data_IF_877791712594
#
_entry.id   IF_877791712594
#
_cell.length_a   1.000
_cell.length_b   1.000
_cell.length_c   1.000
_cell.angle_alpha   90.00
_cell.angle_beta   90.00
_cell.angle_gamma   90.00
#
_symmetry.space_group_name_H-M   'P 1'
#
loop_
_entity.id
_entity.type
_entity.pdbx_description
1 polymer ?
#
# COMPACT_ATOMS: atom_id res chain seq x y z
N UNK A 1 -22.59 8.39 -16.72
CA UNK A 1 -21.73 7.75 -15.68
C UNK A 1 -20.84 6.57 -15.98
N UNK A 2 -19.66 6.49 -15.98
CA UNK A 2 -18.59 5.06 -16.14
C UNK A 2 -18.98 4.25 -14.47
N UNK A 3 -19.08 3.06 -14.59
CA UNK A 3 -19.22 2.87 -13.09
C UNK A 3 -17.91 2.59 -12.69
N UNK A 4 -17.72 1.98 -11.31
CA UNK A 4 -16.45 1.83 -10.52
C UNK A 4 -16.10 0.81 -11.23
N UNK A 5 -16.61 -0.28 -11.35
CA UNK A 5 -16.24 -1.78 -11.58
C UNK A 5 -15.65 -1.31 -13.66
N UNK A 6 -16.43 -0.53 -14.07
CA UNK A 6 -15.46 -0.51 -15.53
C UNK A 6 -14.42 0.32 -15.54
N UNK A 7 -13.75 1.03 -14.50
CA UNK A 7 -12.83 0.90 -14.09
C UNK A 7 -11.58 -0.09 -13.94
N UNK A 8 -12.37 -0.82 -12.87
CA UNK A 8 -11.94 -2.35 -12.49
C UNK A 8 -11.46 -3.13 -13.50
N UNK A 9 -12.57 -2.97 -14.65
CA UNK A 9 -12.12 -3.80 -15.17
C UNK A 9 -11.59 -3.48 -16.56
N UNK A 10 -11.41 -1.92 -16.82
CA UNK A 10 -9.98 -1.29 -17.68
C UNK A 10 -8.82 -1.25 -16.79
N UNK A 11 -8.23 -1.23 -16.00
CA UNK A 11 -7.05 -1.66 -15.11
C UNK A 11 -6.83 -2.97 -15.10
N UNK A 12 -7.93 -4.17 -15.13
CA UNK A 12 -7.17 -5.46 -15.61
C UNK A 12 -6.87 -5.58 -16.75
N UNK A 13 -7.46 -5.21 -18.16
CA UNK A 13 -6.88 -5.28 -19.49
C UNK A 13 -6.03 -4.61 -20.05
N UNK A 14 -5.32 -3.31 -18.88
CA UNK A 14 -4.96 -2.71 -19.78
C UNK A 14 -3.08 -3.73 -19.05
N UNK A 15 -1.71 -2.92 -20.26
CA UNK A 15 -0.34 -3.64 -20.09
C UNK A 15 -0.04 -2.97 -19.10
N UNK A 16 0.65 -3.62 -18.01
CA UNK A 16 1.61 -2.94 -17.25
C UNK A 16 2.86 -2.86 -17.88
N UNK A 17 3.65 -1.62 -18.11
CA UNK A 17 5.03 -0.95 -18.89
C UNK A 17 5.47 -0.75 -17.71
N UNK A 18 6.98 -2.03 -17.71
CA UNK A 18 8.29 -2.10 -16.77
C UNK A 18 9.27 -1.22 -17.42
N UNK A 19 9.85 -0.38 -16.71
CA UNK A 19 11.12 -0.14 -16.90
C UNK A 19 11.81 -0.64 -15.65
N UNK A 20 13.45 0.03 -15.80
CA UNK A 20 14.21 -0.38 -14.55
C UNK A 20 13.82 0.41 -13.24
N UNK A 21 13.27 1.69 -13.24
CA UNK A 21 12.99 2.56 -12.05
C UNK A 21 11.52 3.03 -12.24
N UNK A 22 10.40 2.14 -13.12
CA UNK A 22 9.28 3.01 -12.99
C UNK A 22 8.39 1.87 -13.48
N UNK A 23 7.05 1.36 -12.91
CA UNK A 23 5.85 1.01 -13.42
C UNK A 23 5.12 2.18 -13.97
N UNK A 24 4.13 1.83 -15.21
CA UNK A 24 3.34 2.07 -16.02
C UNK A 24 1.96 1.92 -16.42
N UNK A 25 0.94 2.01 -16.14
CA UNK A 25 -0.38 1.44 -16.31
C UNK A 25 -1.43 2.83 -16.70
N UNK A 26 -1.79 2.65 -17.80
CA UNK A 26 -2.91 3.50 -18.38
C UNK A 26 -1.99 5.23 -18.29
N UNK A 27 -1.06 5.11 -18.87
CA UNK A 27 -0.23 6.09 -18.35
C UNK A 27 0.02 6.62 -17.37
N UNK A 28 -0.28 6.37 -16.09
CA UNK A 28 0.01 6.91 -14.87
C UNK A 28 0.92 5.80 -14.77
N UNK A 29 1.71 6.92 -14.14
CA UNK A 29 3.50 6.34 -13.20
C UNK A 29 2.56 6.05 -11.64
N UNK A 30 2.62 4.83 -11.44
CA UNK A 30 2.30 3.74 -10.22
C UNK A 30 2.74 3.71 -9.60
N UNK A 31 4.21 3.83 -9.93
CA UNK A 31 5.20 3.32 -8.89
C UNK A 31 6.52 3.66 -9.79
N UNK A 32 7.49 3.93 -8.53
CA UNK A 32 8.80 5.00 -9.30
C UNK A 32 10.03 3.89 -7.78
N UNK A 33 11.32 3.99 -8.50
CA UNK A 33 12.06 3.68 -7.91
C UNK A 33 12.99 5.05 -6.60
N UNK A 34 12.78 6.44 -6.81
CA UNK A 34 13.05 7.15 -6.02
C UNK A 34 12.31 6.88 -4.51
N UNK A 35 11.31 6.51 -4.39
CA UNK A 35 10.10 6.49 -3.08
C UNK A 35 11.14 5.03 -2.48
N UNK A 36 11.79 4.81 -3.09
CA UNK A 36 12.22 3.29 -2.48
C UNK A 36 12.92 3.73 -0.65
N UNK A 37 13.58 4.98 -0.39
CA UNK A 37 13.72 4.99 1.10
C UNK A 37 12.11 5.06 1.51
N UNK A 38 11.33 5.58 0.97
CA UNK A 38 9.70 5.96 1.72
C UNK A 38 9.27 4.79 2.09
N UNK A 39 9.28 3.97 1.17
CA UNK A 39 9.13 2.52 0.99
C UNK A 39 9.41 2.14 2.08
N UNK A 40 10.95 1.73 1.96
CA UNK A 40 11.38 1.35 3.07
C UNK A 40 10.78 1.65 4.67
N UNK A 41 10.66 2.56 4.37
CA UNK A 41 10.01 3.39 6.23
C UNK A 41 8.84 3.03 6.11
N UNK A 42 8.01 3.29 5.43
CA UNK A 42 6.61 2.17 5.63
C UNK A 42 6.77 0.65 5.63
N UNK A 43 7.94 -0.04 5.39
CA UNK A 43 7.94 -1.63 5.91
C UNK A 43 8.23 -1.62 6.85
N UNK A 44 8.88 -0.76 7.62
CA UNK A 44 9.47 -0.81 8.69
C UNK A 44 8.29 -0.28 9.80
N UNK A 45 7.43 0.22 9.44
CA UNK A 45 6.66 0.71 10.51
C UNK A 45 5.51 0.05 10.31
N UNK A 46 5.16 -1.03 9.17
CA UNK A 46 4.34 -2.02 9.29
C UNK A 46 4.84 -3.42 9.74
N UNK A 47 5.55 -3.65 9.84
CA UNK A 47 6.81 -4.80 10.25
C UNK A 47 7.07 -5.00 11.77
N UNK A 48 6.87 -3.18 12.12
CA UNK A 48 7.33 -3.15 13.49
C UNK A 48 6.46 -4.12 14.90
N UNK A 49 5.69 -4.73 14.47
CA UNK A 49 5.19 -5.24 15.56
C UNK A 49 4.70 -6.91 15.02
N UNK A 50 5.88 -7.27 13.81
CA UNK A 50 6.21 -8.87 12.86
C UNK A 50 5.15 -9.42 12.81
N UNK A 51 4.54 -10.73 12.99
CA UNK A 51 3.39 -11.28 12.91
C UNK A 51 3.10 -11.14 11.55
N UNK A 52 1.95 -11.03 11.15
CA UNK A 52 1.01 -11.19 10.19
C UNK A 52 1.03 -9.60 9.80
N UNK A 53 1.67 -9.95 8.44
CA UNK A 53 1.52 -8.37 7.92
C UNK A 53 0.80 -8.24 6.27
N UNK A 54 -0.36 -7.73 6.32
CA UNK A 54 -1.03 -7.05 5.26
C UNK A 54 -0.63 -5.73 4.49
N UNK A 55 0.27 -6.13 3.28
CA UNK A 55 0.17 -5.30 2.07
C UNK A 55 -0.53 -5.30 0.75
N UNK A 56 -1.04 -3.82 0.57
CA UNK A 56 -2.26 -3.92 -0.41
C UNK A 56 -1.50 -2.83 -1.34
N UNK A 57 -1.43 -3.65 -2.45
CA UNK A 57 -0.87 -2.84 -3.91
C UNK A 57 0.37 -3.29 -3.97
N UNK A 58 0.81 -3.73 -4.88
CA UNK A 58 2.20 -4.53 -5.11
C UNK A 58 3.43 -3.90 -5.98
N UNK A 59 2.82 -2.96 -6.72
CA UNK A 59 3.73 -2.00 -7.95
C UNK A 59 4.93 -2.98 -8.12
N UNK A 60 6.28 -2.18 -8.01
CA UNK A 60 7.63 -3.02 -8.01
C UNK A 60 8.33 -3.46 -7.03
N UNK A 61 7.42 -4.00 -6.22
CA UNK A 61 7.67 -5.05 -4.74
C UNK A 61 9.12 -4.50 -4.12
N UNK A 62 8.85 -3.33 -3.75
CA UNK A 62 10.14 -2.12 -3.39
C UNK A 62 9.99 -2.45 -1.52
N UNK A 63 8.72 -2.37 -1.22
CA UNK A 63 7.82 -2.29 0.30
C UNK A 63 7.64 -3.88 0.28
N UNK A 64 7.53 -4.98 -0.49
CA UNK A 64 7.58 -6.16 -0.43
C UNK A 64 8.84 -6.48 0.35
N UNK A 65 9.64 -6.13 -0.45
CA UNK A 65 11.05 -6.76 -0.45
C UNK A 65 11.65 -6.18 0.96
N UNK A 66 11.18 -5.31 1.52
CA UNK A 66 11.59 -4.53 2.99
C UNK A 66 10.83 -5.88 3.80
N UNK A 67 9.68 -5.99 3.65
CA UNK A 67 8.90 -6.69 3.98
C UNK A 67 9.03 -7.83 4.68
N UNK A 68 9.30 -8.39 3.50
CA UNK A 68 10.70 -10.12 3.54
C UNK A 68 11.89 -9.81 4.26
N UNK A 69 12.20 -8.95 3.98
CA UNK A 69 13.52 -8.83 5.02
C UNK A 69 13.79 -8.73 6.19
N UNK A 70 12.42 -8.59 7.04
CA UNK A 70 12.37 -8.48 8.26
C UNK A 70 11.84 -10.12 8.94
N UNK A 71 13.32 -10.01 9.82
CA UNK A 71 12.95 -11.80 10.51
C UNK A 71 11.68 -11.97 11.64
N UNK A 72 11.04 -10.43 11.97
CA UNK A 72 9.90 -10.04 12.93
C UNK A 72 8.36 -10.66 12.37
N UNK A 73 8.24 -11.10 10.63
CA UNK A 73 7.23 -11.88 10.15
C UNK A 73 7.05 -12.81 10.03
N UNK A 74 5.99 -13.30 10.71
CA UNK A 74 5.49 -14.45 10.27
C UNK A 74 5.11 -14.84 8.92
N UNK A 75 4.54 -14.05 8.43
CA UNK A 75 3.70 -14.25 7.32
C UNK A 75 3.61 -12.72 6.55
N UNK A 76 3.19 -12.86 5.38
CA UNK A 76 3.59 -11.56 4.69
C UNK A 76 2.10 -11.98 3.26
N UNK A 77 1.15 -11.06 3.88
CA UNK A 77 -0.43 -11.01 2.69
C UNK A 77 0.11 -9.79 1.80
N UNK A 78 -0.10 -10.69 0.55
CA UNK A 78 -0.40 -9.11 -0.62
C UNK A 78 -1.89 -9.39 -1.24
N UNK A 79 -2.18 -8.33 -1.47
CA UNK A 79 -3.38 -7.91 -2.40
C UNK A 79 -2.60 -7.26 -3.61
N UNK A 80 -3.19 -7.67 -4.39
CA UNK A 80 -2.47 -6.97 -6.21
C UNK A 80 -3.84 -7.32 -6.94
N UNK A 81 -4.39 -6.44 -7.84
CA UNK A 81 -5.56 -6.31 -8.90
C UNK A 81 -4.70 -7.06 -10.13
N UNK A 82 -3.77 -6.42 -10.53
CA UNK A 82 -3.39 -6.58 -11.95
C UNK A 82 -3.05 -7.77 -12.23
N UNK A 83 -3.27 -8.91 -13.37
CA UNK A 83 -2.56 -9.88 -12.98
C UNK A 83 -1.18 -9.78 -13.89
N UNK A 84 -0.72 -9.29 -14.83
CA UNK A 84 0.72 -8.70 -15.07
C UNK A 84 1.94 -8.18 -13.30
N UNK A 85 0.90 -7.58 -12.91
CA UNK A 85 1.67 -7.33 -11.36
C UNK A 85 1.50 -8.48 -10.98
N UNK A 86 0.27 -9.44 -10.77
CA UNK A 86 0.86 -10.85 -10.14
C UNK A 86 1.63 -11.65 -10.65
N UNK A 87 1.63 -11.67 -12.22
CA UNK A 87 2.98 -12.72 -12.28
C UNK A 87 4.20 -11.85 -11.77
N UNK A 88 4.44 -10.96 -11.69
CA UNK A 88 5.81 -10.04 -11.85
C UNK A 88 6.18 -10.96 -10.23
N UNK A 89 5.39 -10.26 -9.31
CA UNK A 89 5.20 -10.73 -7.82
C UNK A 89 5.60 -11.99 -7.51
N UNK A 90 4.66 -12.87 -8.42
CA UNK A 90 5.00 -14.28 -8.27
C UNK A 90 6.38 -14.91 -8.48
N UNK A 91 6.98 -14.27 -9.60
CA UNK A 91 8.00 -14.86 -10.42
C UNK A 91 9.06 -14.55 -9.07
N UNK A 92 9.45 -13.12 -9.18
CA UNK A 92 9.94 -11.94 -8.16
C UNK A 92 10.43 -12.98 -6.74
N UNK A 93 8.99 -13.43 -5.82
CA UNK A 93 9.24 -13.70 -4.27
C UNK A 93 8.74 -15.28 -4.61
N UNK A 94 8.84 -16.17 -5.91
CA UNK A 94 8.66 -17.35 -5.79
C UNK A 94 9.18 -18.51 -4.69
N UNK A 95 10.82 -18.50 -4.00
CA UNK A 95 10.66 -18.89 -2.91
C UNK A 95 10.04 -18.54 -1.60
N UNK A 96 10.10 -17.08 -1.40
CA UNK A 96 9.17 -16.73 -0.25
C UNK A 96 7.77 -17.63 -0.29
N UNK A 97 6.83 -17.51 -1.48
CA UNK A 97 5.52 -18.19 -1.53
C UNK A 97 5.62 -19.97 -1.33
N UNK A 98 7.19 -20.36 -1.97
CA UNK A 98 6.79 -21.72 -1.78
C UNK A 98 7.83 -22.23 -0.51
N UNK A 99 8.47 -21.22 0.18
CA UNK A 99 8.31 -21.39 1.90
C UNK A 99 7.07 -21.14 2.91
N UNK A 100 5.70 -20.44 1.80
CA UNK A 100 4.49 -20.13 2.90
C UNK A 100 4.87 -18.51 3.63
N UNK A 101 5.90 -18.34 3.92
CA UNK A 101 6.01 -17.30 4.33
C UNK A 101 5.74 -15.81 3.59
N UNK A 102 5.21 -15.71 2.16
CA UNK A 102 4.32 -14.70 1.17
C UNK A 102 2.87 -15.78 0.53
N UNK A 103 2.23 -14.73 1.07
CA UNK A 103 1.22 -15.15 -0.54
C UNK A 103 0.49 -14.15 -0.90
N UNK A 104 0.14 -13.90 -2.83
CA UNK A 104 -0.43 -13.12 -3.22
C UNK A 104 -2.37 -13.26 -3.54
N UNK A 105 -2.69 -12.79 -2.93
CA UNK A 105 -4.40 -12.84 -3.07
C UNK A 105 -4.65 -11.73 -4.63
N UNK A 106 -5.26 -12.08 -5.51
CA UNK A 106 -5.08 -12.03 -7.05
C UNK A 106 -6.73 -11.25 -6.51
N UNK A 107 -6.96 -9.66 -6.60
CA UNK A 107 -7.64 -9.40 -6.57
C UNK A 107 -7.77 -7.85 -6.28
N UNK A 108 -9.10 -7.34 -5.93
CA UNK A 108 -8.85 -5.97 -5.94
C UNK A 108 -9.27 -6.17 -4.28
N UNK A 109 -8.85 -4.88 -3.29
CA UNK A 109 -8.51 -4.72 -2.27
C UNK A 109 -10.38 -4.51 -1.83
N UNK A 110 -11.48 -3.79 -2.33
CA UNK A 110 -12.69 -4.19 -2.11
C UNK A 110 -13.38 -5.65 -2.33
N UNK A 111 -12.81 -6.25 -2.65
CA UNK A 111 -13.31 -7.56 -2.81
C UNK A 111 -12.49 -8.49 -2.16
N UNK A 112 -11.29 -8.53 -2.33
CA UNK A 112 -10.43 -9.42 -1.00
C UNK A 112 -10.42 -9.57 0.29
N UNK A 113 -11.08 -8.16 0.88
CA UNK A 113 -10.81 -7.97 2.34
C UNK A 113 -12.24 -8.18 3.49
N UNK A 114 -13.31 -7.93 2.33
CA UNK A 114 -14.31 -8.96 2.50
C UNK A 114 -14.67 -9.91 3.06
N UNK A 115 -13.09 -11.02 2.42
CA UNK A 115 -13.27 -12.34 3.08
C UNK A 115 -12.25 -12.80 4.09
N UNK A 116 -11.79 -11.74 4.80
CA UNK A 116 -10.41 -11.56 5.41
C UNK A 116 -11.12 -11.54 6.95
N UNK A 117 -11.04 -12.19 7.73
CA UNK A 117 -11.49 -12.27 9.03
C UNK A 117 -10.87 -10.89 9.72
N UNK A 118 -11.96 -10.10 10.93
CA UNK A 118 -11.45 -9.41 12.12
C UNK A 118 -10.22 -10.02 12.54
N UNK A 119 -9.21 -8.59 13.01
CA UNK A 119 -8.31 -8.88 13.33
C UNK A 119 -7.13 -9.95 13.22
N UNK A 120 -6.73 -9.86 12.21
CA UNK A 120 -5.95 -10.97 11.61
C UNK A 120 -4.19 -10.49 11.53
N UNK A 121 -4.14 -9.16 11.69
CA UNK A 121 -2.86 -8.26 10.62
C UNK A 121 -2.34 -7.97 12.36
N UNK A 122 -0.76 -7.76 12.18
CA UNK A 122 -0.06 -7.09 13.31
C UNK A 122 -0.20 -5.86 12.69
N UNK A 123 0.46 -5.96 11.40
CA UNK A 123 0.70 -4.80 10.74
C UNK A 123 0.41 -4.76 9.31
N UNK A 124 -0.50 -3.27 8.96
CA UNK A 124 -0.64 -3.29 7.45
C UNK A 124 0.14 -2.22 7.01
N UNK A 125 0.37 -2.22 5.18
CA UNK A 125 0.59 -1.42 4.58
C UNK A 125 -0.10 -1.04 3.46
N UNK A 126 -0.59 0.31 3.52
CA UNK A 126 -1.68 0.38 2.07
C UNK A 126 -0.94 1.71 1.31
N UNK A 127 -0.90 0.80 -0.58
CA UNK A 127 -0.12 1.63 -1.22
C UNK A 127 -0.72 1.28 -2.62
N UNK A 128 -1.72 1.72 -3.05
CA UNK A 128 -2.64 1.28 -4.24
C UNK A 128 -2.56 2.50 -5.00
N UNK A 129 -2.71 2.56 -6.05
CA UNK A 129 -3.00 3.74 -7.25
C UNK A 129 -4.27 3.68 -7.51
N UNK A 130 -4.94 4.94 -7.31
CA UNK A 130 -6.21 5.17 -7.98
C UNK A 130 -6.78 4.67 -9.49
N UNK A 131 -7.87 4.36 -9.35
CA UNK A 131 -7.96 3.74 -11.40
C UNK A 131 -8.47 4.54 -11.85
N UNK A 132 -8.75 6.15 -11.42
CA UNK A 132 -9.16 7.38 -12.19
C UNK A 132 -8.39 8.79 -11.50
N UNK A 133 -8.46 9.38 -12.68
CA UNK A 133 -7.86 10.73 -12.44
C UNK A 133 -8.66 11.84 -11.11
N UNK A 134 -10.17 11.30 -11.04
CA UNK A 134 -10.68 12.03 -10.09
C UNK A 134 -10.83 11.91 -9.20
N UNK A 135 -10.20 10.56 -8.88
CA UNK A 135 -10.16 10.07 -7.81
C UNK A 135 -8.87 10.26 -6.52
N UNK A 136 -7.96 11.10 -7.60
CA UNK A 136 -6.44 11.18 -6.70
C UNK A 136 -5.98 11.32 -5.51
N UNK A 137 -7.11 12.27 -5.07
CA UNK A 137 -6.92 12.65 -3.47
C UNK A 137 -7.90 11.69 -2.94
N UNK A 138 -7.28 11.57 -1.52
CA UNK A 138 -8.22 10.49 -0.62
C UNK A 138 -8.38 9.10 -1.12
N UNK A 139 -7.87 8.23 -2.01
CA UNK A 139 -8.18 6.78 -3.06
C UNK A 139 -8.20 6.24 -1.56
N UNK A 140 -6.96 6.89 -0.68
CA UNK A 140 -7.00 5.70 0.51
C UNK A 140 -8.00 5.46 2.13
N UNK A 141 -8.95 6.60 1.84
CA UNK A 141 -9.52 6.95 3.37
C UNK A 141 -10.63 5.83 3.40
N UNK A 142 -11.36 5.18 2.01
CA UNK A 142 -12.06 4.29 2.11
C UNK A 142 -11.46 2.95 2.90
N UNK A 143 -10.31 2.72 3.09
CA UNK A 143 -9.38 2.12 3.72
C UNK A 143 -9.70 1.91 4.65
N UNK A 144 -9.81 3.19 5.78
CA UNK A 144 -9.27 3.15 6.77
C UNK A 144 -10.03 2.41 7.76
N UNK A 145 -11.35 2.34 7.61
CA UNK A 145 -12.25 1.11 8.39
C UNK A 145 -12.17 -0.42 8.56
N UNK A 146 -11.75 -0.94 6.78
CA UNK A 146 -11.30 -1.98 6.98
C UNK A 146 -9.61 -2.06 7.78
N UNK A 147 -8.62 -1.20 7.38
CA UNK A 147 -7.79 -1.49 8.19
C UNK A 147 -7.95 -1.27 9.61
N UNK A 148 -9.15 -1.01 10.46
CA UNK A 148 -9.21 -0.29 11.89
C UNK A 148 -9.73 -1.82 11.94
N UNK A 149 -11.05 -2.51 11.13
CA UNK A 149 -11.65 -4.24 11.21
C UNK A 149 -10.41 -5.59 11.20
N UNK A 150 -9.44 -5.31 10.19
CA UNK A 150 -8.45 -5.85 10.01
C UNK A 150 -7.06 -6.61 11.31
N UNK A 151 -6.96 -4.88 11.47
CA UNK A 151 -5.48 -5.11 12.50
C UNK A 151 -6.10 -5.57 14.01
N UNK A 152 -5.44 -6.52 14.41
CA UNK A 152 -5.63 -6.73 16.18
C UNK A 152 -5.21 -5.61 17.06
N UNK A 153 -5.51 -5.96 18.30
CA UNK A 153 -5.52 -4.84 19.14
C UNK A 153 -3.87 -4.47 19.57
N UNK A 154 -3.91 -3.42 19.42
CA UNK A 154 -2.08 -2.81 19.34
C UNK A 154 -1.36 -3.08 18.10
N UNK A 155 -2.40 -3.67 16.73
CA UNK A 155 -1.95 -3.78 15.40
C UNK A 155 -1.75 -2.36 14.80
N UNK A 156 -0.56 -1.87 14.11
CA UNK A 156 -0.22 -0.70 13.62
C UNK A 156 -0.31 -0.92 11.77
N UNK A 157 -1.33 0.19 11.64
CA UNK A 157 -1.32 0.96 9.74
C UNK A 157 -0.75 1.93 9.54
N UNK A 158 0.13 1.89 8.24
CA UNK A 158 0.59 2.75 7.49
C UNK A 158 0.18 2.69 6.20
N UNK A 159 0.30 3.60 5.21
CA UNK A 159 -0.24 4.11 4.00
C UNK A 159 0.73 5.47 3.07
N UNK A 160 0.91 4.99 1.89
CA UNK A 160 1.37 6.24 1.38
C UNK A 160 0.32 7.82 1.22
N UNK A 161 1.09 8.20 2.43
CA UNK A 161 0.58 9.57 2.00
C UNK A 161 0.81 10.46 0.95
N UNK A 162 -0.51 11.56 0.42
CA UNK A 162 -0.32 12.25 -0.39
C UNK A 162 -0.32 13.87 0.68
N UNK A 163 0.50 13.60 2.06
CA UNK A 163 0.94 14.80 2.56
C UNK A 163 2.35 15.54 3.14
N UNK A 164 2.63 16.35 3.20
CA UNK A 164 4.51 16.76 2.71
C UNK A 164 5.21 16.90 4.10
N UNK A 165 4.29 17.00 4.98
CA UNK A 165 4.83 17.67 6.77
C UNK A 165 3.89 17.30 7.32
N UNK A 166 2.58 17.55 7.70
CA UNK A 166 1.96 17.11 8.85
C UNK A 166 0.39 16.49 8.23
N UNK A 167 0.22 15.64 8.95
CA UNK A 167 -1.35 15.13 8.84
C UNK A 167 -2.65 15.94 9.23
N UNK A 168 -3.42 16.18 7.70
CA UNK A 168 -4.48 17.32 8.16
C UNK A 168 -5.52 17.07 8.99
N UNK A 169 -5.59 18.13 9.45
CA UNK A 169 -7.39 17.72 10.33
C UNK A 169 -8.74 17.05 9.89
N UNK A 170 -8.53 17.27 8.42
CA UNK A 170 -9.66 16.11 7.52
C UNK A 170 -9.05 14.77 7.19
N UNK A 171 -7.78 14.66 7.66
CA UNK A 171 -7.15 12.60 7.94
C UNK A 171 -6.96 12.89 9.32
N UNK A 172 -6.67 13.26 9.71
CA UNK A 172 -7.03 12.85 10.99
C UNK A 172 -8.47 12.50 11.70
N UNK A 173 -9.23 13.56 11.07
CA UNK A 173 -10.99 12.89 11.49
C UNK A 173 -11.80 11.93 11.17
N UNK A 174 -10.55 11.45 10.14
CA UNK A 174 -11.28 10.48 9.45
C UNK A 174 -10.70 9.23 9.88
N UNK A 175 -9.33 8.82 10.42
CA UNK A 175 -8.61 8.20 11.24
C UNK A 175 -9.46 7.65 12.26
N UNK A 176 -9.84 9.25 13.26
CA UNK A 176 -10.56 8.88 14.12
C UNK A 176 -11.66 8.64 14.15
N UNK A 177 -12.72 8.78 13.08
CA UNK A 177 -14.03 8.00 12.50
C UNK A 177 -14.07 6.55 12.44
N UNK A 178 -12.93 5.84 12.25
CA UNK A 178 -12.32 4.42 11.68
C UNK A 178 -12.22 3.89 12.64
N UNK A 179 -11.98 4.49 13.78
CA UNK A 179 -11.61 4.04 15.32
C UNK A 179 -10.29 4.39 16.18
N UNK A 180 -9.26 5.10 15.16
CA UNK A 180 -8.06 5.02 15.48
C UNK A 180 -8.06 6.21 16.70
N UNK A 181 -7.67 6.07 17.78
CA UNK A 181 -7.26 7.39 19.35
C UNK A 181 -5.96 7.55 18.87
N UNK A 182 -4.60 6.33 18.61
CA UNK A 182 -3.29 6.66 18.21
C UNK A 182 -2.73 7.71 16.77
N UNK A 183 -2.70 8.55 16.82
CA UNK A 183 -2.34 8.96 14.92
C UNK A 183 -0.69 9.86 15.31
N UNK A 184 -0.16 8.66 14.86
CA UNK A 184 1.84 9.49 14.87
C UNK A 184 1.99 9.86 13.26
N UNK A 185 3.27 10.24 12.95
CA UNK A 185 3.67 10.06 11.89
C UNK A 185 5.34 10.97 11.90
N UNK A 186 6.00 9.85 11.20
CA UNK A 186 7.30 10.71 10.83
C UNK A 186 7.25 11.85 9.60
N UNK A 187 7.94 12.91 8.76
CA UNK A 187 8.46 13.53 7.97
C UNK A 187 9.67 12.85 7.35
N UNK A 188 9.23 12.33 6.36
CA UNK A 188 10.67 11.57 5.40
C UNK A 188 11.28 12.08 3.99
N UNK A 189 12.68 12.80 4.18
CA UNK A 189 12.74 13.50 3.10
C UNK A 189 13.09 12.55 1.50
N UNK A 190 12.82 13.22 0.68
CA UNK A 190 12.66 12.27 -0.42
C UNK A 190 13.01 13.31 -1.50
N UNK A 191 13.27 12.49 -2.58
CA UNK A 191 13.84 13.72 -3.79
C UNK A 191 13.34 12.88 -5.59
N UNK A 192 11.81 13.28 -5.33
CA UNK A 192 11.33 13.32 -6.81
C UNK A 192 12.06 13.54 -7.91
N UNK A 193 11.91 12.84 -9.18
CA UNK A 193 12.71 13.15 -10.74
C UNK A 193 11.98 14.65 -10.98
N UNK A 194 12.44 15.16 -11.37
CA UNK A 194 11.97 16.49 -12.18
C UNK A 194 10.77 16.17 -13.11
N UNK A 195 10.27 15.32 -13.64
CA UNK A 195 9.47 14.54 -14.49
C UNK A 195 8.30 13.55 -13.78
N UNK A 196 8.61 13.60 -12.36
CA UNK A 196 7.69 12.83 -11.13
C UNK A 196 5.71 14.08 -11.64
N UNK A 197 4.86 13.43 -11.71
CA UNK A 197 3.59 14.36 -11.93
C UNK A 197 2.80 13.60 -10.91
N UNK A 198 2.83 13.15 -9.55
CA UNK A 198 2.23 12.86 -8.77
C UNK A 198 3.07 13.43 -7.58
N UNK A 199 4.14 13.96 -7.45
CA UNK A 199 5.19 14.12 -6.09
C UNK A 199 5.95 15.30 -6.54
N UNK A 200 5.93 16.60 -5.76
CA UNK A 200 7.26 17.80 -6.11
C UNK A 200 7.27 18.01 -4.86
N UNK A 201 7.27 17.78 -3.71
CA UNK A 201 7.58 17.74 -2.47
C UNK A 201 8.99 17.31 -2.28
N UNK A 202 9.87 17.93 -1.38
CA UNK A 202 11.08 17.28 -0.74
C UNK A 202 10.85 16.15 0.04
N UNK A 203 9.46 16.15 1.00
CA UNK A 203 9.19 15.94 2.22
C UNK A 203 8.10 14.52 1.65
N UNK A 204 7.64 13.34 2.26
CA UNK A 204 6.67 13.02 2.89
C UNK A 204 6.33 12.70 3.73
N UNK A 205 4.59 12.89 4.56
CA UNK A 205 4.36 11.79 5.78
C UNK A 205 4.77 9.97 5.84
N UNK A 206 4.88 9.62 6.55
CA UNK A 206 5.05 8.58 6.79
C UNK A 206 3.86 8.11 8.04
N UNK A 207 2.82 7.96 8.02
CA UNK A 207 1.82 8.23 8.73
C UNK A 207 2.44 6.46 10.18
N UNK A 208 1.78 6.49 11.00
CA UNK A 208 2.65 5.66 12.01
C UNK A 208 0.65 5.09 13.15
N UNK A 209 0.09 4.86 12.53
CA UNK A 209 -1.42 4.72 13.00
C UNK A 209 -1.38 3.57 14.22
N UNK A 210 -1.88 3.64 15.36
CA UNK A 210 -2.05 2.25 16.09
C UNK A 210 -3.63 1.94 16.56
N UNK A 211 -3.97 0.69 16.49
CA UNK A 211 -5.11 -0.14 16.69
C UNK A 211 -5.29 -0.45 18.59
#
# INVERSE_FOLDING_TARGET
MVSYKQYQDRWLQQQAVYSPSELTILGYQVMQDWESQYMKRLAEIATSQGGYVLEVGFGLGISAGFVQASPAIHKHTVIEAHPEVVKFARTRFNQNIAAGKMEILNSFWEDATRDLPDASFDGILFDTCPLHQETVFFHYFPFFPEAYRLLRPNGIFTYFSDEPREISADHERLLRQAGFQQIDFEVVPVTPPADCRYWTHNTIVAPIIRK
#
